data_IF_911937715130
#
_entry.id   IF_911937715130
#
_cell.length_a   1.000
_cell.length_b   1.000
_cell.length_c   1.000
_cell.angle_alpha   90.00
_cell.angle_beta   90.00
_cell.angle_gamma   90.00
#
_symmetry.space_group_name_H-M   'P 1'
#
loop_
_entity.id
_entity.type
_entity.pdbx_description
1 polymer ?
#
# COMPACT_ATOMS: atom_id res chain seq x y z
N UNK A 1 -15.29 -2.17 -9.05
CA UNK A 1 -16.69 -1.65 -9.27
C UNK A 1 -16.87 -2.35 -10.85
N UNK A 2 -18.34 -2.84 -11.10
CA UNK A 2 -18.30 -3.33 -12.46
C UNK A 2 -18.90 -2.46 -13.04
N UNK A 3 -18.19 -2.92 -14.73
CA UNK A 3 -18.56 -1.96 -15.96
C UNK A 3 -20.57 -1.52 -15.97
N UNK A 4 -20.76 -1.10 -16.44
CA UNK A 4 -22.34 -0.66 -16.14
C UNK A 4 -23.42 -0.82 -17.02
N UNK A 5 -22.88 -1.31 -18.09
CA UNK A 5 -23.53 -1.55 -19.25
C UNK A 5 -23.44 -3.33 -19.64
N UNK A 6 -24.24 -3.96 -19.28
CA UNK A 6 -24.25 -6.11 -19.37
C UNK A 6 -23.57 -6.25 -19.01
N UNK A 7 -23.23 -7.76 -19.56
CA UNK A 7 -22.31 -8.51 -17.99
C UNK A 7 -20.99 -8.88 -18.48
N UNK A 8 -20.22 -8.31 -17.45
CA UNK A 8 -18.57 -8.93 -17.54
C UNK A 8 -18.06 -9.28 -16.44
N UNK A 9 -17.12 -9.62 -16.11
CA UNK A 9 -16.11 -9.86 -15.13
C UNK A 9 -15.54 -8.97 -14.96
N UNK A 10 -14.91 -7.94 -15.77
CA UNK A 10 -14.12 -6.82 -15.79
C UNK A 10 -14.48 -6.03 -14.57
N UNK A 11 -13.49 -5.85 -13.69
CA UNK A 11 -14.04 -4.46 -12.43
C UNK A 11 -12.60 -3.54 -12.25
N UNK A 12 -12.96 -2.35 -11.82
CA UNK A 12 -12.53 -1.24 -11.63
C UNK A 12 -12.04 -1.67 -9.62
N UNK A 13 -10.65 -1.79 -9.71
CA UNK A 13 -9.91 -1.38 -8.30
C UNK A 13 -9.42 -0.11 -8.18
N UNK A 14 -9.51 0.20 -7.36
CA UNK A 14 -9.16 1.57 -6.92
C UNK A 14 -8.37 1.17 -5.20
N UNK A 15 -7.35 2.21 -4.82
CA UNK A 15 -7.29 1.95 -3.50
C UNK A 15 -5.86 3.80 -3.49
N UNK A 16 -6.09 4.18 -2.05
CA UNK A 16 -5.42 5.16 -2.10
C UNK A 16 -4.19 5.16 -1.07
N UNK A 17 -3.39 5.62 -0.87
CA UNK A 17 -2.11 5.90 0.33
C UNK A 17 -2.13 7.09 0.72
N UNK A 18 -1.40 7.22 2.06
CA UNK A 18 -1.24 8.79 3.23
C UNK A 18 -1.07 8.43 4.35
N UNK A 19 -0.20 9.06 4.80
CA UNK A 19 -0.16 9.21 6.27
C UNK A 19 0.04 10.32 6.62
N UNK A 20 -0.79 11.00 7.91
CA UNK A 20 -0.15 12.59 7.81
C UNK A 20 1.22 12.94 8.92
N UNK A 21 1.30 11.46 9.77
CA UNK A 21 2.58 11.74 10.70
C UNK A 21 3.68 11.44 9.93
N UNK A 22 3.75 10.67 9.01
CA UNK A 22 5.03 10.59 8.13
C UNK A 22 4.95 11.58 6.89
N UNK A 23 4.30 12.51 6.61
CA UNK A 23 4.54 13.30 6.11
C UNK A 23 4.59 14.83 6.81
N UNK A 24 4.41 14.93 8.03
CA UNK A 24 4.77 16.07 8.78
C UNK A 24 6.20 16.04 9.23
N UNK A 25 6.76 14.49 9.62
CA UNK A 25 8.02 13.77 9.89
C UNK A 25 8.98 14.67 8.60
N UNK A 26 8.67 14.36 7.50
CA UNK A 26 9.21 14.29 5.94
C UNK A 26 8.18 13.96 5.18
N UNK A 27 8.00 15.37 4.20
CA UNK A 27 7.24 15.32 3.50
C UNK A 27 7.65 14.23 1.94
N UNK A 28 8.98 14.59 2.01
CA UNK A 28 9.07 13.13 0.81
C UNK A 28 9.59 11.72 1.40
N UNK A 29 9.44 11.14 2.61
CA UNK A 29 9.23 10.09 3.13
C UNK A 29 7.22 9.87 2.67
N UNK A 30 6.59 10.70 3.44
CA UNK A 30 5.04 10.99 3.24
C UNK A 30 4.90 10.31 2.40
N UNK A 31 5.14 11.31 0.54
CA UNK A 31 4.87 11.29 -0.56
C UNK A 31 5.27 9.91 -1.16
N UNK A 32 6.44 9.23 -0.83
CA UNK A 32 6.93 8.46 -1.21
C UNK A 32 5.91 6.97 -0.92
N UNK A 33 6.62 7.18 0.25
CA UNK A 33 4.89 5.89 1.24
C UNK A 33 3.91 5.60 0.41
N UNK A 34 3.26 7.13 0.05
CA UNK A 34 1.93 7.20 0.05
C UNK A 34 1.55 6.37 -1.36
N UNK A 35 2.37 6.70 -1.92
CA UNK A 35 2.63 6.11 -3.40
C UNK A 35 2.64 4.67 -3.41
N UNK A 36 4.00 4.28 -2.69
CA UNK A 36 3.48 2.59 -2.59
C UNK A 36 2.40 1.98 -1.90
N UNK A 37 2.04 2.72 -0.71
CA UNK A 37 0.73 2.43 -0.14
C UNK A 37 -0.50 2.14 -0.70
N UNK A 38 -0.56 2.77 -1.92
CA UNK A 38 -1.69 2.83 -2.82
C UNK A 38 -1.76 1.96 -3.68
N UNK A 39 -0.42 1.56 -4.43
CA UNK A 39 0.19 0.29 -5.06
C UNK A 39 -0.13 -1.21 -4.42
N UNK A 40 0.59 -0.87 -3.04
CA UNK A 40 0.76 -2.41 -2.50
C UNK A 40 -0.88 -2.73 -2.08
N UNK A 41 -1.94 -1.57 -1.86
CA UNK A 41 -3.01 -2.30 -1.64
C UNK A 41 -3.92 -2.42 -2.75
N UNK A 42 -3.66 -1.65 -4.27
CA UNK A 42 -4.46 -2.47 -5.38
C UNK A 42 -3.82 -3.80 -5.66
N UNK A 43 -3.06 -3.94 -5.51
CA UNK A 43 -2.32 -5.39 -5.58
C UNK A 43 -2.65 -6.45 -4.54
N UNK A 44 -2.88 -6.07 -3.46
CA UNK A 44 -3.25 -6.73 -2.39
C UNK A 44 -4.99 -7.00 -2.42
N UNK A 45 -5.58 -6.62 -3.50
CA UNK A 45 -7.05 -6.77 -4.06
C UNK A 45 -7.00 -7.72 -5.87
N UNK A 46 -5.73 -7.71 -5.67
CA UNK A 46 -5.76 -8.90 -7.07
C UNK A 46 -4.85 -7.90 -8.49
N UNK A 47 -4.65 -6.31 -8.17
CA UNK A 47 -4.44 -5.73 -9.73
C UNK A 47 -3.12 -6.39 -9.73
N UNK A 48 -2.75 -6.25 -11.29
CA UNK A 48 -1.38 -5.98 -11.73
C UNK A 48 -0.49 -4.17 -12.00
N UNK A 49 0.36 -5.34 -10.64
CA UNK A 49 1.37 -3.90 -10.51
C UNK A 49 2.21 -2.99 -11.13
N UNK A 50 2.13 -3.88 -12.65
CA UNK A 50 3.12 -3.33 -13.73
C UNK A 50 1.47 -2.34 -14.67
N UNK A 51 0.58 -2.82 -14.49
CA UNK A 51 -0.98 -2.18 -14.81
C UNK A 51 -1.59 -0.81 -14.21
N UNK A 52 -1.46 -1.08 -12.85
CA UNK A 52 -2.03 0.75 -12.76
C UNK A 52 -1.48 1.97 -13.38
N UNK A 53 -2.09 2.61 -12.51
CA UNK A 53 -2.31 4.41 -13.05
C UNK A 53 -2.26 4.96 -11.88
N UNK A 54 -1.86 5.95 -11.30
CA UNK A 54 -2.15 6.89 -10.14
C UNK A 54 -2.07 8.17 -10.57
N UNK A 55 -3.00 9.07 -9.71
CA UNK A 55 -3.37 10.31 -9.50
C UNK A 55 -3.15 10.66 -8.19
N UNK A 56 -2.83 12.10 -8.20
CA UNK A 56 -2.23 12.86 -6.90
C UNK A 56 -3.21 13.41 -6.55
N UNK A 57 -3.53 13.90 -5.39
CA UNK A 57 -3.90 14.78 -4.89
C UNK A 57 -2.85 15.60 -3.17
N UNK A 58 -2.79 17.06 -3.70
CA UNK A 58 -1.68 17.89 -3.04
C UNK A 58 -2.60 18.87 -2.22
N UNK A 59 -2.16 19.10 -0.89
CA UNK A 59 -2.75 19.91 -0.18
C UNK A 59 -1.28 20.58 0.74
N UNK A 60 -1.20 21.95 0.64
CA UNK A 60 0.26 22.36 1.28
C UNK A 60 -0.24 23.55 1.93
N UNK A 61 0.56 24.13 3.48
CA UNK A 61 0.20 25.25 3.80
C UNK A 61 0.40 26.85 2.57
N UNK A 62 -0.52 27.65 3.54
CA UNK A 62 -0.10 28.91 2.37
C UNK A 62 1.73 29.12 1.76
N UNK A 63 1.79 29.02 0.82
CA UNK A 63 3.61 29.03 0.34
C UNK A 63 4.04 30.44 0.57
N UNK A 64 4.35 31.40 1.16
CA UNK A 64 4.38 32.88 1.68
C UNK A 64 6.22 33.23 1.93
N UNK A 65 7.24 31.59 1.68
CA UNK A 65 8.37 31.92 1.95
C UNK A 65 8.86 30.40 1.06
N UNK A 66 10.57 30.84 1.19
CA UNK A 66 10.83 29.42 0.48
C UNK A 66 10.76 28.52 1.34
N UNK A 67 10.65 28.42 3.09
CA UNK A 67 10.99 27.17 3.31
C UNK A 67 9.10 26.47 3.34
N UNK A 68 8.10 27.19 3.03
CA UNK A 68 7.08 26.60 2.72
C UNK A 68 7.19 26.15 1.09
N UNK A 69 7.73 26.47 0.18
CA UNK A 69 7.58 26.23 -0.89
C UNK A 69 8.46 24.63 -1.15
N UNK A 70 9.43 24.18 0.37
CA UNK A 70 10.20 23.05 0.12
C UNK A 70 9.27 21.89 0.66
N UNK A 71 8.02 22.10 0.79
CA UNK A 71 7.16 20.82 1.53
C UNK A 71 6.54 20.34 0.25
N UNK A 72 5.86 20.92 -0.74
CA UNK A 72 5.51 20.86 -1.66
C UNK A 72 6.84 19.76 -2.96
N UNK A 73 7.82 20.43 -2.96
CA UNK A 73 8.98 20.69 -3.90
C UNK A 73 9.52 18.96 -3.30
N UNK A 74 9.77 18.78 -1.81
CA UNK A 74 10.04 17.55 -1.27
C UNK A 74 8.83 16.47 -1.55
N UNK A 75 7.48 16.54 -1.16
CA UNK A 75 6.54 15.84 -1.57
C UNK A 75 6.75 15.24 -3.05
N UNK A 76 6.78 16.14 -4.14
CA UNK A 76 6.84 15.42 -4.96
C UNK A 76 8.30 14.63 -5.49
N UNK A 77 9.61 15.42 -4.95
CA UNK A 77 10.38 14.02 -5.37
C UNK A 77 10.00 12.85 -4.70
N UNK A 78 9.65 13.00 -3.33
CA UNK A 78 9.88 11.66 -2.95
C UNK A 78 8.63 10.81 -4.23
N UNK A 79 7.51 11.27 -4.12
CA UNK A 79 6.95 10.77 -5.12
C UNK A 79 7.03 10.72 -6.58
N UNK A 80 8.02 11.18 -7.26
CA UNK A 80 9.00 10.93 -7.95
C UNK A 80 9.69 9.91 -7.88
N UNK A 81 10.25 9.39 -6.92
CA UNK A 81 11.29 8.45 -6.92
C UNK A 81 10.50 7.17 -6.59
N UNK A 82 9.36 7.14 -6.07
CA UNK A 82 8.32 5.89 -6.21
C UNK A 82 7.95 5.43 -7.56
N UNK A 83 7.42 6.29 -7.92
CA UNK A 83 6.71 6.42 -9.63
C UNK A 83 7.60 5.65 -10.16
N UNK A 84 8.81 6.34 -10.75
CA UNK A 84 10.18 5.97 -11.49
C UNK A 84 10.83 4.56 -11.21
N UNK A 85 11.20 4.30 -10.13
CA UNK A 85 11.05 3.25 -9.63
C UNK A 85 10.36 2.03 -9.84
N UNK A 86 9.10 2.68 -9.74
CA UNK A 86 7.79 0.91 -9.89
C UNK A 86 7.76 1.11 -11.71
N UNK A 87 8.26 1.97 -12.10
CA UNK A 87 7.95 2.37 -13.50
C UNK A 87 6.38 2.53 -14.17
N UNK A 88 5.75 3.18 -13.09
CA UNK A 88 4.24 3.65 -12.77
C UNK A 88 3.85 4.98 -13.30
N UNK A 89 2.76 5.37 -14.21
CA UNK A 89 2.40 6.94 -14.59
C UNK A 89 1.61 7.33 -13.66
N UNK A 90 2.16 8.35 -13.36
CA UNK A 90 0.78 9.55 -12.43
C UNK A 90 0.23 10.02 -13.86
N UNK A 91 -1.51 9.81 -14.13
CA UNK A 91 -1.91 10.45 -15.11
C UNK A 91 -2.39 12.07 -14.51
N UNK A 92 -2.84 12.00 -14.09
CA UNK A 92 -3.28 13.19 -13.55
C UNK A 92 -3.55 13.62 -11.84
N UNK A 93 -3.98 14.64 -11.69
CA UNK A 93 -3.53 15.12 -9.92
C UNK A 93 -4.60 16.85 -10.04
N UNK A 94 -4.88 16.65 -9.37
CA UNK A 94 -5.08 18.09 -8.28
C UNK A 94 -4.29 18.48 -6.95
N UNK A 95 -3.56 19.66 -7.14
CA UNK A 95 -3.09 20.97 -5.86
C UNK A 95 -3.64 21.92 -5.08
N UNK A 96 -3.53 22.19 -4.09
CA UNK A 96 -3.89 23.24 -3.02
C UNK A 96 -2.50 23.81 -2.41
N UNK A 97 -2.03 25.09 -2.75
CA UNK A 97 -1.49 25.70 -2.06
C UNK A 97 -1.69 26.88 -0.88
N UNK A 98 -3.25 26.62 -0.47
CA UNK A 98 -3.41 27.40 0.53
C UNK A 98 -4.32 26.60 1.55
N UNK A 99 -3.77 25.61 2.20
CA UNK A 99 -4.57 25.11 3.12
C UNK A 99 -4.72 26.07 4.61
N UNK A 100 -4.46 27.19 4.78
CA UNK A 100 -4.25 27.63 6.08
C UNK A 100 -5.93 28.59 6.30
N UNK A 101 -6.12 28.15 7.38
CA UNK A 101 -7.50 28.83 7.70
C UNK A 101 -7.09 29.75 8.75
N UNK A 102 -7.40 30.84 9.09
CA UNK A 102 -6.47 31.43 10.58
C UNK A 102 -5.22 31.03 10.98
N UNK A 103 -5.57 30.52 11.75
CA UNK A 103 -4.48 29.60 12.89
C UNK A 103 -4.26 28.42 12.63
N UNK A 104 -5.19 27.75 12.02
CA UNK A 104 -5.22 26.47 11.25
C UNK A 104 -4.21 25.98 9.88
N UNK A 105 -3.37 25.09 10.16
CA UNK A 105 -2.52 24.69 8.81
C UNK A 105 -2.83 23.29 8.68
N UNK A 106 -3.14 22.72 7.54
CA UNK A 106 -3.32 21.46 7.10
C UNK A 106 -1.37 20.82 6.96
N UNK A 107 -1.31 19.91 7.26
CA UNK A 107 0.07 19.25 7.04
C UNK A 107 0.34 18.73 5.92
N UNK A 108 1.71 19.00 5.37
CA UNK A 108 1.92 18.65 4.71
C UNK A 108 1.08 17.04 3.80
N UNK A 109 0.59 17.43 2.28
CA UNK A 109 -0.17 16.44 2.44
C UNK A 109 0.32 16.00 0.72
N UNK A 110 0.66 15.11 0.20
CA UNK A 110 0.19 14.50 -0.63
C UNK A 110 -0.39 13.02 -0.42
N UNK A 111 -1.65 12.85 -1.51
CA UNK A 111 -2.35 11.56 -0.94
C UNK A 111 -2.19 10.75 -2.33
N UNK A 112 -2.23 9.68 -2.68
CA UNK A 112 -1.82 8.99 -3.79
C UNK A 112 -2.92 7.74 -4.20
N UNK A 113 -3.60 8.13 -5.14
CA UNK A 113 -4.80 6.54 -5.65
C UNK A 113 -3.99 5.55 -6.99
N UNK A 114 -4.34 4.93 -6.63
CA UNK A 114 -3.98 4.00 -7.16
C UNK A 114 -4.74 2.91 -8.07
N UNK A 115 -4.82 2.97 -9.05
CA UNK A 115 -6.31 2.36 -10.52
C UNK A 115 -5.53 1.32 -11.18
N UNK A 116 -6.87 0.81 -11.24
CA UNK A 116 -6.47 -0.60 -12.48
C UNK A 116 -7.62 -1.55 -12.59
N UNK A 117 -7.59 -2.13 -13.02
CA UNK A 117 -8.58 -3.20 -13.67
C UNK A 117 -8.44 -4.48 -13.31
N UNK A 118 -8.92 -5.00 -12.91
CA UNK A 118 -8.97 -6.68 -12.34
C UNK A 118 -10.62 -7.57 -12.89
N UNK A 119 -9.90 -9.05 -13.22
CA UNK A 119 -11.16 -10.17 -13.09
C UNK A 119 -11.74 -10.05 -11.95
N UNK A 120 -13.19 -9.22 -11.89
CA UNK A 120 -14.23 -9.65 -10.50
C UNK A 120 -13.91 -11.02 -9.69
N UNK A 121 -13.77 -11.98 -10.32
CA UNK A 121 -14.06 -13.46 -10.01
C UNK A 121 -13.03 -13.59 -9.07
N UNK A 122 -11.58 -13.27 -9.30
CA UNK A 122 -9.90 -13.61 -8.82
C UNK A 122 -9.87 -12.18 -7.84
N UNK A 123 -10.77 -11.53 -7.65
CA UNK A 123 -10.72 -10.20 -6.43
C UNK A 123 -10.48 -11.12 -5.16
N UNK A 124 -9.24 -10.79 -4.52
CA UNK A 124 -8.54 -11.48 -2.91
C UNK A 124 -9.73 -10.65 -1.72
N UNK A 125 -9.93 -10.58 -0.91
CA UNK A 125 -10.19 -9.66 0.08
C UNK A 125 -9.25 -10.33 1.61
N UNK A 126 -9.37 -8.63 2.53
CA UNK A 126 -8.63 -8.56 3.39
C UNK A 126 -9.00 -9.95 4.89
N UNK A 127 -10.03 -10.75 4.98
CA UNK A 127 -10.34 -11.37 6.11
C UNK A 127 -10.00 -12.38 5.86
N UNK A 128 -8.98 -13.63 6.91
CA UNK A 128 -8.83 -15.05 6.48
C UNK A 128 -9.74 -15.84 6.71
N UNK A 129 -9.72 -16.57 5.44
CA UNK A 129 -10.77 -17.86 4.76
C UNK A 129 -10.88 -19.12 5.49
N UNK A 130 -9.56 -19.60 5.99
CA UNK A 130 -9.80 -20.50 6.84
C UNK A 130 -8.37 -21.11 7.80
N UNK A 131 -9.37 -22.08 8.83
CA UNK A 131 -7.97 -22.17 9.92
C UNK A 131 -7.37 -23.57 9.33
N UNK A 132 -5.72 -23.35 9.95
CA UNK A 132 -5.27 -24.02 9.44
C UNK A 132 -4.09 -24.01 8.35
N UNK A 133 -4.73 -22.76 7.26
CA UNK A 133 -3.37 -22.12 5.83
C UNK A 133 -2.89 -21.27 6.75
N UNK A 134 -1.51 -21.66 6.18
CA UNK A 134 -0.48 -20.94 6.76
C UNK A 134 -0.16 -19.02 6.15
N UNK A 135 0.17 -18.39 7.01
CA UNK A 135 -0.07 -16.84 6.43
C UNK A 135 1.45 -16.20 6.41
N UNK A 136 1.77 -15.81 5.55
CA UNK A 136 2.89 -14.47 5.48
C UNK A 136 3.42 -13.61 5.63
N UNK A 137 4.49 -13.06 6.65
CA UNK A 137 4.30 -11.33 6.49
C UNK A 137 5.40 -11.37 5.07
N UNK A 138 5.36 -10.43 4.06
CA UNK A 138 6.19 -10.06 3.24
C UNK A 138 6.75 -8.49 3.21
N UNK A 139 8.07 -8.76 3.55
CA UNK A 139 8.14 -6.99 4.08
C UNK A 139 9.00 -6.57 2.62
N UNK A 140 9.40 -5.40 2.93
CA UNK A 140 10.12 -4.60 2.38
C UNK A 140 11.50 -4.14 2.74
N UNK A 141 12.70 -4.34 2.31
CA UNK A 141 13.66 -3.76 2.98
C UNK A 141 14.07 -2.04 2.51
N UNK A 142 14.79 -1.54 3.53
CA UNK A 142 14.64 -0.36 4.04
C UNK A 142 16.16 0.13 3.71
N UNK A 143 17.28 1.30 3.71
CA UNK A 143 18.09 1.41 3.64
C UNK A 143 18.18 2.55 5.10
N UNK A 144 19.41 2.51 5.39
CA UNK A 144 19.56 3.59 6.54
C UNK A 144 18.63 5.27 6.40
N UNK A 145 18.46 5.93 5.15
CA UNK A 145 17.33 6.66 4.90
C UNK A 145 16.28 6.85 4.67
N UNK A 146 16.37 5.74 4.95
CA UNK A 146 14.36 5.44 5.23
C UNK A 146 13.91 4.65 3.40
N UNK A 147 14.64 4.79 2.61
CA UNK A 147 14.22 4.58 1.63
C UNK A 147 13.98 3.50 1.09
N UNK A 148 12.94 2.71 0.78
CA UNK A 148 13.00 1.66 -0.24
C UNK A 148 13.15 0.76 -0.80
N UNK A 149 13.93 -0.84 -0.66
CA UNK A 149 14.70 -1.39 -1.75
C UNK A 149 13.06 -1.04 -2.63
N UNK A 150 13.11 -0.24 -3.80
CA UNK A 150 12.17 -0.69 -4.85
C UNK A 150 11.91 -2.14 -5.38
N UNK A 151 13.62 -2.44 -6.03
CA UNK A 151 13.61 -3.23 -7.04
C UNK A 151 12.90 -4.98 -5.43
N UNK A 152 13.19 -5.24 -4.78
CA UNK A 152 12.75 -5.94 -4.04
C UNK A 152 11.31 -5.69 -3.61
N UNK A 153 10.90 -4.90 -3.59
CA UNK A 153 9.36 -4.19 -3.61
C UNK A 153 8.49 -4.71 -4.91
N UNK A 154 8.73 -4.49 -5.95
CA UNK A 154 8.72 -4.56 -7.29
C UNK A 154 8.83 -6.42 -7.74
N UNK A 155 9.95 -6.95 -7.16
CA UNK A 155 9.63 -8.58 -7.60
C UNK A 155 8.60 -9.25 -6.42
N UNK A 156 8.30 -8.57 -5.44
CA UNK A 156 7.38 -8.82 -3.88
C UNK A 156 6.03 -9.03 -4.88
N UNK A 157 5.52 -7.57 -5.45
CA UNK A 157 4.17 -7.73 -5.59
C UNK A 157 3.93 -8.15 -7.16
N UNK A 158 4.92 -8.35 -7.77
CA UNK A 158 4.82 -9.32 -9.19
C UNK A 158 4.76 -10.66 -8.95
N UNK A 159 5.46 -11.47 -7.66
CA UNK A 159 4.87 -12.55 -7.24
C UNK A 159 3.51 -13.00 -6.34
N UNK A 160 3.53 -11.97 -5.58
CA UNK A 160 2.11 -11.75 -5.24
C UNK A 160 1.11 -11.37 -6.30
N UNK A 161 1.13 -11.08 -7.20
CA UNK A 161 0.09 -11.33 -8.37
C UNK A 161 -0.43 -12.10 -9.25
N UNK A 162 1.01 -13.05 -9.58
CA UNK A 162 1.15 -13.96 -10.39
C UNK A 162 0.91 -15.12 -9.10
N UNK A 163 1.02 -15.31 -7.49
CA UNK A 163 0.11 -15.93 -6.85
C UNK A 163 -1.13 -16.41 -6.77
N UNK A 164 -1.97 -14.74 -6.58
CA UNK A 164 -3.31 -14.77 -6.64
C UNK A 164 -3.90 -15.06 -8.19
N UNK A 165 -3.27 -14.69 -9.38
CA UNK A 165 -3.85 -15.33 -11.04
C UNK A 165 -3.51 -16.85 -10.47
N UNK A 166 -2.73 -17.42 -9.96
CA UNK A 166 -3.00 -19.11 -9.75
C UNK A 166 -3.83 -19.26 -8.35
N UNK A 167 -4.68 -18.75 -8.07
CA UNK A 167 -5.10 -19.32 -7.01
C UNK A 167 -4.32 -19.34 -5.93
N UNK A 168 -3.40 -19.25 -5.18
CA UNK A 168 -2.32 -19.80 -4.23
C UNK A 168 -2.52 -18.63 -3.32
N UNK A 169 -3.35 -17.64 -3.57
CA UNK A 169 -3.38 -16.99 -1.78
C UNK A 169 -4.90 -16.91 -1.82
N UNK A 170 -5.57 -16.81 -0.79
CA UNK A 170 -6.93 -16.84 -0.11
C UNK A 170 -7.42 -15.65 0.08
N UNK A 171 -6.53 -14.81 0.84
CA UNK A 171 -6.59 -13.29 1.46
C UNK A 171 -5.33 -12.41 1.40
N UNK A 172 -5.19 -11.65 0.91
CA UNK A 172 -4.42 -10.19 1.46
C UNK A 172 -4.64 -9.06 2.15
N UNK A 173 -3.64 -8.56 2.76
CA UNK A 173 -3.77 -7.14 3.14
C UNK A 173 -2.42 -6.03 3.70
N UNK A 174 -2.50 -5.05 2.77
CA UNK A 174 -1.66 -4.18 3.17
C UNK A 174 -1.12 -3.56 4.87
N UNK A 175 0.04 -3.70 5.31
CA UNK A 175 0.19 -3.59 6.38
C UNK A 175 0.18 -1.94 6.86
N UNK A 176 -0.45 -1.37 7.58
CA UNK A 176 -0.86 0.27 7.69
C UNK A 176 -1.00 0.36 8.95
N UNK A 177 -1.04 1.96 9.61
CA UNK A 177 -1.01 2.14 11.21
C UNK A 177 -1.20 0.67 12.33
N UNK A 178 -0.31 0.89 13.12
CA UNK A 178 -0.95 -0.39 14.01
C UNK A 178 -0.06 -1.35 14.27
N UNK A 179 0.78 -1.40 12.66
CA UNK A 179 1.33 -2.66 12.15
C UNK A 179 0.84 -3.61 11.83
N UNK A 180 1.47 -5.29 11.70
CA UNK A 180 1.43 -6.27 11.47
C UNK A 180 0.42 -6.98 13.33
N UNK A 181 0.31 -6.02 14.08
CA UNK A 181 -0.88 -6.85 15.02
C UNK A 181 -1.98 -6.29 14.91
N UNK A 182 -1.92 -4.86 14.20
CA UNK A 182 -3.71 -4.04 14.16
C UNK A 182 -4.36 -5.15 13.28
N UNK A 183 -3.59 -5.35 12.01
CA UNK A 183 -3.78 -5.80 10.57
C UNK A 183 -4.38 -7.39 10.99
N UNK A 184 -3.62 -8.39 11.54
CA UNK A 184 -3.81 -9.56 11.75
C UNK A 184 -4.88 -9.78 12.60
N UNK A 185 -5.24 -8.98 13.39
CA UNK A 185 -6.49 -8.70 14.35
C UNK A 185 -7.89 -8.39 13.48
N UNK A 186 -7.43 -7.62 12.45
CA UNK A 186 -8.96 -6.88 11.57
C UNK A 186 -8.92 -8.20 10.86
N UNK A 187 -7.64 -9.06 10.24
CA UNK A 187 -8.07 -10.28 9.16
C UNK A 187 -8.51 -10.90 10.17
N UNK A 188 -8.35 -11.29 11.14
CA UNK A 188 -9.03 -12.53 11.93
C UNK A 188 -10.77 -12.32 12.27
N UNK A 189 -11.07 -10.68 12.25
CA UNK A 189 -12.56 -10.51 12.77
C UNK A 189 -13.44 -11.11 11.25
N UNK A 190 -13.03 -10.89 10.19
CA UNK A 190 -14.18 -11.00 9.63
C UNK A 190 -14.80 -12.37 9.13
N UNK A 191 -13.94 -13.50 9.83
CA UNK A 191 -14.47 -14.68 9.64
C UNK A 191 -14.39 -15.54 11.03
N UNK A 192 -14.03 -15.02 11.91
CA UNK A 192 -14.11 -15.06 13.89
C UNK A 192 -12.98 -16.11 13.82
N UNK A 193 -11.43 -16.21 13.35
CA UNK A 193 -10.83 -17.20 13.22
C UNK A 193 -9.60 -16.44 13.85
N UNK A 194 -9.14 -17.48 14.98
CA UNK A 194 -7.85 -17.29 15.55
C UNK A 194 -6.50 -17.07 14.57
N UNK A 195 -5.37 -16.45 15.34
CA UNK A 195 -3.91 -16.75 14.62
C UNK A 195 -3.31 -16.94 15.56
N UNK A 196 -2.15 -17.62 15.10
CA UNK A 196 -0.90 -17.67 16.07
C UNK A 196 0.43 -17.57 15.08
N UNK A 197 1.45 -16.88 15.89
CA UNK A 197 2.59 -16.72 15.78
C UNK A 197 3.82 -17.56 15.37
N UNK A 198 3.94 -18.64 14.58
CA UNK A 198 4.61 -19.59 14.83
C UNK A 198 6.32 -19.35 15.21
N UNK A 199 6.53 -18.24 14.21
CA UNK A 199 8.11 -17.56 14.88
C UNK A 199 7.86 -16.12 15.58
N UNK A 200 8.86 -16.35 17.24
CA UNK A 200 9.02 -14.97 17.73
C UNK A 200 9.02 -13.96 17.39
N UNK A 201 8.49 -12.95 17.16
CA UNK A 201 8.90 -11.50 16.52
C UNK A 201 10.64 -11.35 17.84
N UNK A 202 11.96 -10.47 16.97
CA UNK A 202 12.59 -10.19 17.54
C UNK A 202 12.80 -9.14 19.23
N UNK A 203 11.74 -8.32 18.96
CA UNK A 203 10.63 -7.24 20.09
C UNK A 203 9.55 -7.21 19.91
N UNK A 204 8.82 -6.65 20.36
CA UNK A 204 7.18 -6.60 20.29
C UNK A 204 6.84 -5.45 19.46
N UNK A 205 7.57 -4.26 19.54
CA UNK A 205 7.75 -2.93 19.29
C UNK A 205 7.70 -3.15 17.67
N UNK A 206 8.67 -3.79 17.32
CA UNK A 206 8.56 -4.52 15.32
C UNK A 206 6.82 -4.99 15.56
N UNK A 207 6.13 -5.72 16.28
CA UNK A 207 4.85 -5.63 15.83
C UNK A 207 3.73 -4.55 15.63
N UNK A 208 4.05 -3.90 16.08
CA UNK A 208 3.20 -2.49 16.15
C UNK A 208 3.59 -1.09 15.04
N UNK A 209 5.14 -1.33 14.71
CA UNK A 209 5.37 -0.86 14.08
C UNK A 209 4.92 -0.81 12.31
N UNK A 210 5.03 0.53 11.74
CA UNK A 210 4.47 0.08 10.19
C UNK A 210 5.87 0.19 9.21
N UNK A 211 5.63 -0.62 8.35
CA UNK A 211 6.48 -1.44 7.31
C UNK A 211 5.93 -1.02 6.03
N UNK A 212 6.52 0.23 5.45
CA UNK A 212 6.13 1.01 4.18
C UNK A 212 6.12 -0.24 3.29
N UNK A 213 5.44 -0.72 2.44
CA UNK A 213 5.43 -1.58 1.31
C UNK A 213 5.14 -3.61 1.92
N UNK A 214 5.02 -3.49 3.00
CA UNK A 214 4.66 -4.58 4.14
C UNK A 214 3.17 -5.14 3.55
N UNK A 215 3.26 -6.64 3.18
CA UNK A 215 1.83 -7.73 3.17
C UNK A 215 1.85 -8.79 4.07
N UNK A 216 0.68 -9.02 4.66
CA UNK A 216 -0.20 -9.74 5.20
C UNK A 216 -0.82 -10.77 4.27
N UNK A 217 -0.22 -11.87 3.84
CA UNK A 217 -1.00 -13.21 3.05
C UNK A 217 -1.19 -14.48 3.40
N UNK A 218 -2.72 -14.89 3.23
CA UNK A 218 -3.06 -16.06 3.63
C UNK A 218 -2.65 -16.87 2.31
N UNK A 219 -1.91 -18.07 2.16
CA UNK A 219 -1.90 -19.10 1.25
C UNK A 219 -2.91 -20.93 1.08
N UNK A 220 -3.31 -20.44 -0.14
CA UNK A 220 -3.85 -21.55 -0.17
C UNK A 220 -3.92 -22.89 0.24
N UNK A 221 -4.36 -23.64 0.92
CA UNK A 221 -3.75 -25.05 1.88
C UNK A 221 -3.24 -25.67 0.79
N UNK A 222 -2.15 -26.16 1.78
CA UNK A 222 -1.03 -26.95 1.46
C UNK A 222 0.04 -26.39 0.25
N UNK A 223 0.14 -25.18 -0.21
CA UNK A 223 0.77 -23.97 -0.59
C UNK A 223 2.03 -23.69 0.51
N UNK A 224 3.24 -23.93 -0.10
CA UNK A 224 4.42 -23.55 0.52
C UNK A 224 5.09 -21.84 0.71
N UNK A 225 5.25 -21.50 1.27
CA UNK A 225 6.15 -19.71 0.59
C UNK A 225 7.16 -20.00 -0.28
N UNK A 226 7.68 -21.05 -0.70
CA UNK A 226 8.86 -20.97 -1.18
C UNK A 226 8.77 -21.35 -2.60
N UNK A 227 7.34 -21.53 -2.72
CA UNK A 227 6.20 -21.76 -3.94
C UNK A 227 6.33 -20.49 -4.50
N UNK A 228 6.10 -19.46 -4.01
CA UNK A 228 5.89 -17.81 -4.63
C UNK A 228 7.07 -17.43 -4.43
N UNK A 229 7.83 -17.34 -3.86
CA UNK A 229 8.68 -16.12 -3.19
C UNK A 229 10.23 -16.46 -3.35
#
# INVERSE_FOLDING_TARGET
>A
IPVLHGTTTAASVMACGYNPEVAIWSPFHGAMYAVVESVVRAVALGADPAKLRLTLQEYFPKLNNTAAWGLPFGALLGAFTALDALELPAIGGKDSMSGTFMDKTVPPTLVSFAVGVIDGNKAVSAEFKEAGNEVVFLSCPRDNAEVLDFAALRKNLTAVHAAMEAGKINAAAAVKDGGIAALVTTMCLGNELGFEFIKPFNDTDSLFTLPPGGLVLELAKGVEPEEIF
#
